data_IF_391213327640
#
_entry.id   IF_391213327640
#
_cell.length_a   1.000
_cell.length_b   1.000
_cell.length_c   1.000
_cell.angle_alpha   90.00
_cell.angle_beta   90.00
_cell.angle_gamma   90.00
#
_symmetry.space_group_name_H-M   'P 1'
#
loop_
_entity.id
_entity.type
_entity.pdbx_description
1 polymer ?
#
# COMPACT_ATOMS: atom_id res chain seq x y z
N UNK A 1 -4.58 -20.89 -11.20
CA UNK A 1 -4.19 -20.03 -10.76
C UNK A 1 -3.75 -19.99 -9.25
N UNK A 2 -2.73 -19.40 -8.99
CA UNK A 2 -1.77 -19.21 -7.06
C UNK A 2 -2.48 -17.96 -7.52
N UNK A 3 -3.99 -17.87 -5.97
CA UNK A 3 -4.37 -16.69 -5.87
C UNK A 3 -3.89 -15.70 -5.28
N UNK A 4 -4.23 -14.58 -5.48
CA UNK A 4 -3.15 -13.22 -5.19
C UNK A 4 -3.27 -13.07 -3.58
N UNK A 5 -2.70 -13.55 -3.02
CA UNK A 5 -2.69 -13.55 -1.47
C UNK A 5 -1.70 -12.18 -1.07
N UNK A 6 -0.93 -11.25 -1.64
CA UNK A 6 -0.75 -10.11 -1.26
C UNK A 6 -0.60 -8.94 -2.61
N UNK A 7 -1.02 -8.10 -2.16
CA UNK A 7 -0.74 -6.95 -3.04
C UNK A 7 0.87 -6.78 -3.87
N UNK A 8 1.14 -6.70 -4.96
CA UNK A 8 2.25 -6.35 -5.82
C UNK A 8 2.67 -5.09 -5.23
N UNK A 9 3.87 -4.86 -4.77
CA UNK A 9 4.74 -3.50 -5.19
C UNK A 9 4.66 -2.56 -6.83
N UNK A 10 4.80 -3.75 -7.40
CA UNK A 10 4.63 -2.71 -8.99
C UNK A 10 2.99 -2.75 -9.27
N UNK A 11 2.47 -1.38 -9.75
CA UNK A 11 1.06 -1.49 -10.36
C UNK A 11 1.33 -2.82 -11.62
N UNK A 12 -0.15 -3.72 -11.47
CA UNK A 12 -0.05 -4.82 -12.50
C UNK A 12 -0.48 -4.25 -13.89
N UNK A 13 -1.38 -3.35 -13.75
CA UNK A 13 -2.45 -2.73 -14.93
C UNK A 13 -1.21 -1.78 -15.30
N UNK A 14 -0.52 -0.73 -14.49
CA UNK A 14 0.69 0.07 -15.49
C UNK A 14 1.63 -0.73 -15.92
N UNK A 15 2.10 -1.93 -15.43
CA UNK A 15 3.37 -2.98 -16.08
C UNK A 15 2.84 -3.46 -17.49
N UNK A 16 1.81 -4.00 -17.27
CA UNK A 16 0.74 -4.38 -18.63
C UNK A 16 0.66 -3.29 -19.54
N UNK A 17 0.55 -2.06 -19.53
CA UNK A 17 0.59 -1.37 -20.46
C UNK A 17 1.47 -0.55 -20.93
N UNK A 18 2.98 -0.48 -20.34
CA UNK A 18 4.21 -0.24 -20.53
C UNK A 18 5.08 -1.28 -21.25
N UNK A 19 4.41 -2.88 -20.97
CA UNK A 19 4.94 -3.91 -21.39
C UNK A 19 4.39 -3.60 -22.97
N UNK A 20 3.00 -3.60 -23.15
CA UNK A 20 2.68 -3.51 -24.68
C UNK A 20 3.09 -2.26 -25.47
N UNK A 21 3.53 -1.29 -24.85
CA UNK A 21 3.55 0.09 -25.06
C UNK A 21 5.49 0.04 -25.95
N UNK A 22 6.03 -0.79 -24.75
CA UNK A 22 7.71 -1.82 -25.51
C UNK A 22 8.00 -2.45 -26.10
N UNK A 23 6.64 -3.38 -26.35
CA UNK A 23 6.45 -4.68 -27.64
C UNK A 23 6.16 -4.26 -28.82
N UNK A 24 5.54 -2.73 -29.04
CA UNK A 24 5.03 -1.94 -30.05
C UNK A 24 6.01 -1.98 -31.28
N UNK A 25 6.32 -3.01 -32.31
CA UNK A 25 7.17 -2.91 -33.51
C UNK A 25 6.80 -1.39 -34.03
N UNK A 26 5.64 -0.97 -34.50
CA UNK A 26 5.55 0.16 -34.53
C UNK A 26 4.90 1.55 -33.33
N UNK A 27 5.38 2.37 -33.59
CA UNK A 27 4.79 3.78 -32.79
C UNK A 27 3.73 3.81 -32.62
N UNK A 28 3.07 3.72 -31.25
CA UNK A 28 1.61 3.81 -30.79
C UNK A 28 1.28 4.84 -30.16
N UNK A 29 -0.09 5.52 -30.49
CA UNK A 29 -0.45 6.53 -29.87
C UNK A 29 -1.61 6.18 -28.86
N UNK A 30 -1.29 6.85 -27.83
CA UNK A 30 -1.48 6.57 -26.35
C UNK A 30 -2.17 7.47 -25.55
N UNK A 31 -3.37 7.59 -25.17
CA UNK A 31 -3.99 8.78 -24.09
C UNK A 31 -4.29 7.80 -23.33
N UNK A 32 -4.25 7.40 -21.97
CA UNK A 32 -4.44 6.46 -21.27
C UNK A 32 -4.52 6.92 -19.79
N UNK A 33 -5.92 7.40 -18.75
CA UNK A 33 -6.01 7.00 -17.74
C UNK A 33 -5.78 5.98 -16.99
N UNK A 34 -5.27 5.63 -15.69
CA UNK A 34 -5.52 4.87 -15.15
C UNK A 34 -5.64 4.87 -13.19
N UNK A 35 -6.80 4.29 -12.50
CA UNK A 35 -7.09 4.60 -11.29
C UNK A 35 -6.64 2.84 -10.54
N UNK A 36 -5.67 3.23 -9.59
CA UNK A 36 -5.57 2.36 -8.29
C UNK A 36 -5.94 2.66 -7.28
N UNK A 37 -5.68 1.91 -6.26
CA UNK A 37 -6.05 1.62 -4.79
C UNK A 37 -5.01 2.92 -3.98
N UNK A 38 -5.43 3.61 -2.93
CA UNK A 38 -5.12 4.64 -2.56
C UNK A 38 -5.25 5.81 -3.32
N UNK A 39 -6.44 6.10 -4.56
CA UNK A 39 -6.29 7.36 -5.26
C UNK A 39 -5.47 7.78 -6.08
N UNK A 40 -4.29 6.65 -6.44
CA UNK A 40 -3.26 7.16 -7.26
C UNK A 40 -3.92 6.49 -8.70
N UNK A 41 -3.26 7.42 -9.55
CA UNK A 41 -3.61 8.15 -10.89
C UNK A 41 -2.45 8.26 -11.63
N UNK A 42 -2.59 7.10 -12.86
CA UNK A 42 -1.43 7.00 -13.73
C UNK A 42 -1.81 7.67 -14.80
N UNK A 43 -1.47 8.61 -15.66
CA UNK A 43 -1.48 9.18 -17.07
C UNK A 43 -0.96 9.11 -17.86
N UNK A 44 -1.12 7.67 -18.72
CA UNK A 44 -0.04 7.44 -19.80
C UNK A 44 -0.10 8.20 -21.12
N UNK A 45 0.51 8.69 -21.95
CA UNK A 45 0.59 9.44 -22.86
C UNK A 45 1.58 9.24 -23.96
N UNK A 46 1.36 8.79 -24.99
CA UNK A 46 2.36 8.01 -25.82
C UNK A 46 2.10 8.92 -27.37
N UNK A 47 3.26 9.34 -28.29
CA UNK A 47 2.73 10.14 -29.79
C UNK A 47 3.17 8.88 -30.96
N UNK A 48 2.53 8.61 -31.37
CA UNK A 48 2.64 8.03 -32.68
C UNK A 48 3.88 8.70 -33.56
N UNK A 49 4.11 9.98 -33.58
CA UNK A 49 4.85 10.96 -34.29
C UNK A 49 6.32 10.54 -33.70
N UNK A 50 6.44 10.39 -32.52
CA UNK A 50 8.16 10.40 -31.55
C UNK A 50 8.12 9.32 -30.70
N UNK A 51 8.68 7.99 -31.00
CA UNK A 51 8.55 7.27 -30.19
C UNK A 51 9.98 7.22 -28.85
N UNK A 52 10.17 8.43 -29.02
CA UNK A 52 11.07 8.68 -27.37
C UNK A 52 10.23 10.06 -26.44
N UNK A 53 8.35 9.87 -27.01
CA UNK A 53 7.87 11.10 -26.19
C UNK A 53 6.67 9.66 -25.72
N UNK A 54 7.05 9.01 -24.98
CA UNK A 54 6.08 8.72 -23.71
C UNK A 54 6.47 9.23 -22.52
N UNK A 55 5.35 9.51 -21.95
CA UNK A 55 5.09 10.34 -20.56
C UNK A 55 4.52 9.41 -19.69
N UNK A 56 4.21 9.02 -18.78
CA UNK A 56 3.99 8.45 -17.81
C UNK A 56 3.76 9.85 -16.51
N UNK A 57 2.26 10.52 -15.97
CA UNK A 57 2.39 11.32 -15.12
C UNK A 57 1.72 10.72 -13.93
N UNK A 58 2.30 10.97 -12.74
CA UNK A 58 1.37 10.60 -11.72
C UNK A 58 0.71 11.23 -10.46
N UNK A 59 -0.32 11.11 -10.24
CA UNK A 59 -1.03 11.51 -9.35
C UNK A 59 -1.21 10.57 -7.85
N UNK A 60 -0.70 11.29 -6.74
CA UNK A 60 -0.51 10.55 -5.44
C UNK A 60 -1.27 11.17 -4.37
N UNK A 61 -1.95 10.56 -3.32
CA UNK A 61 -1.59 11.38 -2.35
C UNK A 61 -0.62 11.15 -1.30
N UNK A 62 -0.28 12.51 -0.61
CA UNK A 62 1.17 12.89 0.09
C UNK A 62 1.36 12.35 1.22
N UNK A 63 1.37 11.47 1.86
CA UNK A 63 2.15 11.30 3.37
C UNK A 63 2.25 12.49 3.89
N UNK A 64 0.71 12.92 4.72
CA UNK A 64 1.61 13.79 5.50
C UNK A 64 1.09 14.06 7.55
N UNK A 65 1.83 14.94 7.90
CA UNK A 65 1.75 14.78 9.11
C UNK A 65 1.03 15.62 9.57
N UNK A 66 -0.27 15.39 10.52
CA UNK A 66 -1.55 15.89 10.65
C UNK A 66 -1.47 17.95 10.53
N UNK A 67 -2.51 17.45 9.33
CA UNK A 67 -2.48 18.81 8.63
C UNK A 67 -1.48 19.79 8.12
N UNK A 68 -0.34 19.02 7.70
CA UNK A 68 0.96 19.83 7.13
C UNK A 68 0.82 19.67 5.43
N UNK A 69 0.14 20.44 4.63
CA UNK A 69 0.02 20.20 3.26
C UNK A 69 1.66 20.51 2.92
N UNK A 70 2.31 18.98 2.64
CA UNK A 70 3.41 19.04 1.18
C UNK A 70 2.87 19.48 0.03
N UNK A 71 3.65 20.95 -0.80
CA UNK A 71 3.72 21.10 -1.75
C UNK A 71 4.54 20.23 -2.97
N UNK A 72 4.37 19.38 -3.50
CA UNK A 72 5.46 18.58 -4.25
C UNK A 72 6.02 17.31 -3.23
N UNK A 73 6.63 16.26 -4.45
CA UNK A 73 7.40 15.37 -3.83
C UNK A 73 8.46 15.51 -2.82
N UNK A 74 9.02 14.79 -1.80
CA UNK A 74 10.03 15.15 -1.46
C UNK A 74 11.62 15.36 -2.12
N UNK A 75 12.43 15.76 -1.81
CA UNK A 75 13.60 15.53 -3.09
C UNK A 75 14.10 13.89 -2.66
N UNK A 76 14.20 13.82 -1.30
CA UNK A 76 14.56 12.48 -0.98
C UNK A 76 13.98 11.28 -1.91
N UNK A 77 12.03 11.38 -2.25
CA UNK A 77 11.60 10.87 -3.50
C UNK A 77 12.19 10.88 -4.87
N UNK A 78 11.92 12.08 -5.28
CA UNK A 78 12.91 12.60 -6.69
C UNK A 78 14.73 11.52 -6.56
N UNK A 79 15.46 11.41 -6.00
CA UNK A 79 16.79 10.80 -5.81
C UNK A 79 16.18 9.50 -6.06
N UNK A 80 15.26 8.85 -5.01
CA UNK A 80 14.97 7.29 -5.52
C UNK A 80 14.64 7.19 -6.28
N UNK A 81 13.79 8.07 -6.96
CA UNK A 81 13.20 7.39 -8.57
C UNK A 81 13.94 8.04 -9.51
N UNK A 82 14.98 8.50 -9.43
CA UNK A 82 15.99 8.60 -10.59
C UNK A 82 16.72 8.02 -10.80
N UNK A 83 16.99 7.03 -9.51
CA UNK A 83 17.35 5.60 -9.33
C UNK A 83 16.68 4.09 -9.50
N UNK A 84 15.75 4.57 -9.96
CA UNK A 84 14.58 3.33 -10.54
C UNK A 84 15.35 2.90 -12.13
N UNK A 85 15.97 3.57 -13.27
CA UNK A 85 16.78 3.28 -14.12
C UNK A 85 17.17 4.51 -15.21
N UNK A 86 18.13 4.85 -14.59
CA UNK A 86 18.77 6.24 -14.82
C UNK A 86 19.06 6.51 -16.37
N UNK A 87 19.26 5.42 -17.35
CA UNK A 87 19.73 6.27 -18.47
C UNK A 87 17.93 6.05 -19.40
N UNK A 88 16.84 5.21 -18.83
CA UNK A 88 15.48 5.51 -19.71
C UNK A 88 14.39 6.07 -19.17
N UNK A 89 14.70 6.45 -17.97
CA UNK A 89 13.75 7.81 -17.16
C UNK A 89 14.53 8.81 -16.85
N UNK A 90 13.64 10.13 -17.63
CA UNK A 90 13.93 10.89 -17.01
C UNK A 90 12.96 11.46 -16.37
N UNK A 91 13.26 12.85 -15.07
CA UNK A 91 12.18 13.48 -14.59
C UNK A 91 11.73 14.83 -15.10
N UNK A 92 10.62 15.07 -15.80
CA UNK A 92 10.37 16.20 -16.32
C UNK A 92 10.00 17.61 -15.47
N UNK A 93 10.84 18.51 -15.46
CA UNK A 93 9.92 19.64 -14.51
C UNK A 93 10.01 21.06 -15.36
N UNK A 94 8.79 21.27 -15.13
CA UNK A 94 7.64 21.01 -13.63
C UNK A 94 7.14 19.68 -14.24
N UNK A 95 6.56 19.08 -13.38
CA UNK A 95 5.23 18.13 -13.94
C UNK A 95 4.41 18.81 -14.21
N UNK A 96 3.21 18.11 -15.46
CA UNK A 96 2.74 18.46 -15.85
C UNK A 96 1.46 18.77 -14.95
N UNK A 97 0.32 19.66 -15.73
CA UNK A 97 -0.55 20.48 -14.59
C UNK A 97 -1.73 18.94 -14.04
N UNK A 98 -1.66 18.87 -12.69
CA UNK A 98 -2.55 17.89 -11.86
C UNK A 98 -2.09 17.02 -11.62
N UNK A 99 -0.27 16.67 -11.56
CA UNK A 99 0.45 15.63 -11.26
C UNK A 99 1.59 16.15 -10.18
N UNK A 100 1.73 15.14 -9.22
CA UNK A 100 3.20 15.60 -8.81
C UNK A 100 4.50 14.77 -10.00
N UNK A 101 4.60 14.25 -10.11
CA UNK A 101 5.26 13.39 -10.93
C UNK A 101 4.87 13.12 -12.36
N UNK A 102 6.10 13.86 -13.35
CA UNK A 102 5.95 13.44 -14.54
C UNK A 102 7.04 13.02 -15.29
N UNK A 103 7.39 11.94 -16.10
CA UNK A 103 8.28 10.94 -16.22
C UNK A 103 8.22 10.70 -17.59
N UNK A 104 9.44 10.66 -18.59
CA UNK A 104 9.66 10.77 -19.80
C UNK A 104 10.25 9.47 -19.92
N UNK A 105 9.52 8.58 -20.49
CA UNK A 105 10.13 7.26 -20.88
C UNK A 105 11.04 7.10 -22.40
N UNK A 106 12.29 6.65 -21.92
CA UNK A 106 12.89 5.69 -23.69
C UNK A 106 12.71 4.94 -23.82
N UNK A 107 11.86 4.35 -24.07
CA UNK A 107 11.71 2.18 -24.77
C UNK A 107 13.03 2.10 -25.39
N UNK A 108 13.30 2.49 -26.15
CA UNK A 108 14.88 2.67 -26.99
C UNK A 108 16.29 2.02 -26.03
N UNK A 109 15.75 2.44 -24.83
CA UNK A 109 17.16 2.58 -23.94
C UNK A 109 16.90 1.07 -23.07
N UNK A 110 15.52 0.08 -23.58
CA UNK A 110 14.92 -0.85 -22.25
C UNK A 110 15.25 -1.80 -23.47
N UNK A 111 16.50 -2.80 -22.66
CA UNK A 111 16.58 -3.87 -23.33
C UNK A 111 15.39 -5.12 -23.39
N UNK A 112 15.62 -5.57 -24.92
CA UNK A 112 14.72 -6.59 -25.05
C UNK A 112 14.18 -7.94 -24.50
N UNK A 113 13.37 -9.13 -24.11
CA UNK A 113 13.48 -10.05 -23.48
C UNK A 113 12.92 -10.34 -22.00
N UNK A 114 13.51 -10.78 -20.99
CA UNK A 114 13.58 -10.77 -19.34
C UNK A 114 13.86 -9.40 -18.83
N UNK A 115 14.82 -8.79 -19.57
CA UNK A 115 15.35 -7.20 -18.48
C UNK A 115 14.02 -6.31 -18.97
N UNK A 116 13.69 -6.22 -20.14
CA UNK A 116 12.31 -5.45 -20.40
C UNK A 116 11.69 -5.52 -19.08
N UNK A 117 11.42 -6.18 -18.72
CA UNK A 117 9.87 -7.14 -17.65
C UNK A 117 10.87 -6.80 -16.79
N UNK A 118 12.15 -6.69 -16.05
CA UNK A 118 12.16 -6.22 -15.05
C UNK A 118 12.41 -4.87 -14.36
N UNK A 119 12.70 -3.54 -15.61
CA UNK A 119 13.08 -2.62 -15.84
C UNK A 119 11.62 -2.23 -15.83
N UNK A 120 10.70 -2.33 -17.06
CA UNK A 120 9.76 -2.34 -16.55
C UNK A 120 8.50 -2.02 -15.16
N UNK A 121 8.84 -3.73 -14.77
CA UNK A 121 8.47 -3.71 -13.36
C UNK A 121 8.74 -2.91 -12.33
N UNK A 122 10.34 -2.34 -12.06
CA UNK A 122 11.01 -1.28 -11.29
C UNK A 122 10.23 -0.21 -11.97
N UNK A 123 10.17 0.43 -12.81
CA UNK A 123 8.99 1.77 -13.71
C UNK A 123 7.76 1.53 -13.03
N UNK A 124 7.07 0.39 -12.62
CA UNK A 124 5.99 0.70 -12.64
C UNK A 124 5.84 -0.21 -10.40
N UNK A 125 6.65 0.66 -9.94
CA UNK A 125 7.01 0.45 -8.12
C UNK A 125 7.18 2.38 -7.93
N UNK A 126 6.84 3.27 -9.01
CA UNK A 126 6.92 4.27 -8.91
C UNK A 126 6.38 5.11 -7.49
N UNK A 127 5.19 4.39 -7.22
CA UNK A 127 3.97 5.13 -6.04
C UNK A 127 4.33 4.16 -4.56
N UNK A 128 4.87 3.10 -5.13
CA UNK A 128 5.55 2.36 -3.66
C UNK A 128 6.86 2.69 -3.19
N UNK A 129 7.82 3.24 -4.46
CA UNK A 129 8.82 4.21 -4.10
C UNK A 129 8.45 5.64 -3.08
N UNK A 130 7.82 6.17 -3.80
CA UNK A 130 6.99 7.61 -3.56
C UNK A 130 6.71 7.24 -1.98
N UNK A 131 6.20 6.79 -1.63
CA UNK A 131 5.10 6.26 0.05
C UNK A 131 6.12 5.56 0.29
N UNK A 132 7.21 4.42 0.12
CA UNK A 132 8.41 4.36 1.14
C UNK A 132 9.05 5.17 1.71
N UNK A 133 9.43 6.06 0.66
CA UNK A 133 10.56 7.32 0.68
C UNK A 133 9.56 8.73 1.72
N UNK A 134 8.66 8.85 1.44
CA UNK A 134 8.35 9.81 2.28
C UNK A 134 7.86 9.00 4.00
N UNK A 135 7.22 7.70 4.40
CA UNK A 135 7.22 7.24 5.35
C UNK A 135 8.83 7.00 6.09
N UNK A 136 9.90 6.58 5.07
CA UNK A 136 10.97 6.70 6.03
C UNK A 136 11.89 8.34 6.55
N UNK A 137 11.32 9.10 5.36
CA UNK A 137 11.44 10.30 6.20
C UNK A 137 10.92 10.55 6.82
N UNK A 138 9.67 10.49 7.74
CA UNK A 138 9.15 11.10 8.83
C UNK A 138 8.79 9.83 9.76
N UNK A 139 9.90 9.03 9.74
CA UNK A 139 10.07 8.49 10.62
C UNK A 139 11.70 8.26 11.20
N UNK A 140 12.48 8.77 10.21
CA UNK A 140 13.81 9.39 10.58
C UNK A 140 13.67 10.66 11.49
N UNK A 141 12.89 11.74 11.10
CA UNK A 141 12.41 13.21 11.54
C UNK A 141 12.02 12.73 12.97
N UNK A 142 10.92 12.02 13.26
CA UNK A 142 10.80 11.71 14.73
C UNK A 142 11.82 11.31 15.72
N UNK A 143 13.03 11.48 15.73
CA UNK A 143 13.98 11.32 16.59
C UNK A 143 13.69 11.73 17.88
N UNK A 144 13.39 10.55 18.69
CA UNK A 144 13.52 10.64 20.50
C UNK A 144 13.43 11.77 21.27
N UNK A 145 13.16 13.27 21.01
CA UNK A 145 13.33 14.72 21.65
C UNK A 145 11.64 14.46 22.95
N UNK A 146 10.57 13.87 21.90
CA UNK A 146 9.48 13.97 22.67
C UNK A 146 9.12 12.32 23.79
N UNK A 147 10.17 12.23 24.48
CA UNK A 147 9.68 11.33 25.59
C UNK A 147 9.61 11.99 26.50
N UNK A 148 8.67 13.20 26.93
CA UNK A 148 8.39 13.53 28.11
C UNK A 148 7.58 12.64 29.01
N UNK A 149 8.26 11.91 30.21
CA UNK A 149 7.49 11.04 31.06
C UNK A 149 7.51 9.73 30.71
N UNK A 150 8.37 8.99 29.49
CA UNK A 150 8.46 7.75 29.68
C UNK A 150 7.16 7.27 28.43
N UNK A 151 6.51 8.80 27.51
CA UNK A 151 5.25 7.94 26.84
C UNK A 151 6.05 8.76 25.43
N UNK A 152 5.71 8.15 24.68
CA UNK A 152 5.83 8.09 23.10
C UNK A 152 5.14 8.33 22.13
N UNK A 153 5.19 9.79 22.08
CA UNK A 153 3.72 10.54 21.63
C UNK A 153 3.80 9.58 20.52
N UNK A 154 2.16 9.26 19.76
CA UNK A 154 1.97 8.57 18.42
C UNK A 154 1.94 10.21 17.48
N UNK A 155 2.13 9.64 16.31
CA UNK A 155 2.43 10.20 14.99
C UNK A 155 0.63 9.84 13.99
N UNK A 156 0.65 10.93 13.91
CA UNK A 156 -0.52 11.19 13.13
C UNK A 156 -0.06 10.75 11.38
N UNK A 157 -0.45 9.80 10.84
CA UNK A 157 -0.39 9.51 9.18
C UNK A 157 -1.48 9.54 8.65
N UNK A 158 -1.41 10.73 7.52
CA UNK A 158 -3.06 10.50 6.40
C UNK A 158 -2.18 9.93 5.16
N UNK A 159 -2.81 8.88 4.94
CA UNK A 159 -2.79 8.76 3.12
C UNK A 159 -4.09 9.20 3.06
N UNK A 160 -5.08 8.48 3.48
CA UNK A 160 -6.68 8.93 2.73
C UNK A 160 -7.67 9.55 3.95
N UNK A 161 -8.03 10.87 3.63
CA UNK A 161 -8.66 12.20 4.69
C UNK A 161 -9.37 11.04 5.68
N UNK A 162 -10.09 10.12 5.25
CA UNK A 162 -11.20 9.13 6.31
C UNK A 162 -10.42 7.91 7.26
N UNK A 163 -9.00 8.10 6.56
CA UNK A 163 -8.53 6.82 6.87
C UNK A 163 -7.06 7.17 7.80
N UNK A 164 -6.81 8.23 8.73
CA UNK A 164 -5.99 8.22 9.85
C UNK A 164 -4.88 7.00 9.95
N UNK A 165 -3.85 6.86 9.94
CA UNK A 165 -3.28 5.67 11.21
C UNK A 165 -1.83 6.44 11.82
N UNK A 166 -1.57 5.60 13.12
CA UNK A 166 -0.79 6.35 13.74
C UNK A 166 0.09 5.37 13.85
N UNK A 167 1.84 5.87 14.36
CA UNK A 167 2.70 5.21 14.35
C UNK A 167 3.77 5.40 15.53
N UNK A 168 3.88 4.94 16.45
CA UNK A 168 4.56 5.31 18.10
C UNK A 168 5.93 4.26 17.67
N UNK A 169 7.07 5.51 17.37
CA UNK A 169 8.16 5.20 17.33
C UNK A 169 9.08 5.18 18.78
N UNK A 170 9.31 3.40 19.31
CA UNK A 170 10.23 3.64 20.68
C UNK A 170 11.72 3.34 20.01
N UNK A 171 12.59 3.08 21.19
CA UNK A 171 14.05 3.08 20.57
C UNK A 171 14.07 1.38 19.75
N UNK A 172 13.66 0.49 20.36
CA UNK A 172 13.72 -1.36 19.74
C UNK A 172 12.58 -1.87 19.14
N UNK A 173 11.33 -0.69 18.59
CA UNK A 173 10.32 -1.52 18.68
C UNK A 173 9.36 -0.08 17.81
N UNK A 174 8.70 -0.31 17.04
CA UNK A 174 8.01 0.14 16.14
C UNK A 174 6.19 -0.23 16.23
N UNK A 175 5.14 0.69 16.64
CA UNK A 175 4.24 0.27 16.79
C UNK A 175 3.04 1.17 15.59
N UNK A 176 2.27 0.32 14.88
CA UNK A 176 1.26 0.93 14.08
C UNK A 176 -0.11 0.66 14.41
N UNK A 177 -0.83 1.26 14.45
CA UNK A 177 -2.29 1.36 14.58
C UNK A 177 -3.10 1.97 14.48
N UNK A 178 -3.95 0.63 13.72
CA UNK A 178 -5.26 1.48 12.39
C UNK A 178 -6.33 1.03 12.90
N UNK A 179 -6.67 2.67 12.98
CA UNK A 179 -8.68 2.61 13.43
C UNK A 179 -9.25 2.31 11.97
N UNK A 180 -9.74 1.18 11.95
CA UNK A 180 -10.57 0.54 11.00
C UNK A 180 -11.57 0.74 10.67
N UNK A 181 -12.15 1.31 9.55
CA UNK A 181 -13.57 2.47 9.11
C UNK A 181 -13.89 1.58 8.28
N UNK A 182 -14.99 1.09 7.94
CA UNK A 182 -16.01 0.23 6.95
C UNK A 182 -17.04 1.34 6.53
N UNK A 183 -17.77 0.99 5.35
CA UNK A 183 -18.78 1.74 4.89
C UNK A 183 -20.32 0.87 5.33
N UNK A 184 -19.91 -0.26 5.23
CA UNK A 184 -20.95 -1.39 5.61
C UNK A 184 -21.23 -2.30 6.05
N UNK A 185 -22.28 -2.92 6.80
CA UNK A 185 -22.03 -3.79 8.00
C UNK A 185 -21.79 -5.06 8.37
N UNK A 186 -21.60 -5.17 6.83
CA UNK A 186 -21.30 -6.48 6.41
C UNK A 186 -19.82 -7.25 6.00
N UNK A 187 -19.05 -5.82 5.99
CA UNK A 187 -17.72 -5.53 5.69
C UNK A 187 -17.15 -5.59 7.32
N UNK A 188 -17.83 -4.74 8.32
CA UNK A 188 -17.44 -4.80 9.78
C UNK A 188 -17.72 -6.05 10.39
N UNK A 189 -18.40 -7.06 10.24
CA UNK A 189 -18.30 -8.18 10.59
C UNK A 189 -17.91 -9.24 9.93
N UNK A 190 -17.28 -9.24 9.10
CA UNK A 190 -16.29 -9.56 8.02
C UNK A 190 -15.02 -9.66 8.12
N UNK A 191 -14.72 -8.57 8.28
CA UNK A 191 -13.12 -7.52 8.50
C UNK A 191 -12.97 -8.07 10.14
N UNK A 192 -13.91 -7.95 10.93
CA UNK A 192 -13.77 -8.16 12.78
C UNK A 192 -13.18 -9.82 12.85
N UNK A 193 -13.89 -10.33 12.40
CA UNK A 193 -13.52 -11.76 11.86
C UNK A 193 -12.09 -12.43 11.91
N UNK A 194 -11.56 -11.53 10.69
CA UNK A 194 -10.29 -11.90 9.92
C UNK A 194 -9.43 -11.22 11.09
N UNK A 195 -9.29 -10.28 11.26
CA UNK A 195 -8.67 -9.35 12.50
C UNK A 195 -8.55 -10.20 13.54
N UNK A 196 -9.58 -10.64 14.48
CA UNK A 196 -9.45 -11.75 15.55
C UNK A 196 -8.78 -13.17 15.08
N UNK A 197 -8.81 -13.92 13.93
CA UNK A 197 -8.12 -14.74 13.55
C UNK A 197 -6.68 -14.58 13.30
N UNK A 198 -6.73 -13.36 12.63
CA UNK A 198 -4.96 -12.65 12.58
C UNK A 198 -4.48 -12.63 13.73
N UNK A 199 -4.92 -11.84 14.37
CA UNK A 199 -3.95 -11.89 16.23
C UNK A 199 -4.31 -13.50 16.69
N UNK A 200 -4.77 -13.76 16.38
CA UNK A 200 -4.64 -15.88 17.06
C UNK A 200 -3.45 -16.07 16.81
N UNK A 201 -3.57 -16.12 14.88
CA UNK A 201 -2.04 -16.78 14.13
C UNK A 201 -1.13 -15.98 14.46
N UNK A 202 -0.52 -14.74 14.74
CA UNK A 202 0.22 -14.24 15.18
C UNK A 202 0.94 -14.34 16.68
N UNK A 203 -0.58 -14.66 17.27
CA UNK A 203 0.34 -15.13 19.09
C UNK A 203 0.75 -16.21 19.09
N UNK A 204 0.92 -17.09 17.79
CA UNK A 204 1.40 -18.88 17.64
C UNK A 204 3.05 -18.48 17.57
N UNK A 205 3.12 -19.45 18.40
CA UNK A 205 5.16 -20.31 18.15
C UNK A 205 5.08 -20.03 16.91
N UNK A 206 4.41 -20.66 16.52
CA UNK A 206 5.59 -20.39 14.77
C UNK A 206 5.44 -19.72 14.38
N UNK A 207 5.40 -18.07 14.88
CA UNK A 207 5.97 -16.77 14.10
C UNK A 207 5.88 -16.18 15.01
N UNK A 208 7.09 -16.72 15.94
CA UNK A 208 8.03 -15.43 16.56
C UNK A 208 8.49 -14.21 15.86
N UNK A 209 9.05 -14.62 14.71
CA UNK A 209 10.26 -13.81 14.10
C UNK A 209 8.84 -12.65 13.52
N UNK A 210 7.48 -13.04 13.33
CA UNK A 210 6.28 -12.00 12.38
C UNK A 210 6.34 -10.90 13.65
N UNK A 211 5.70 -9.51 12.77
CA UNK A 211 5.57 -8.29 13.62
C UNK A 211 4.49 -8.73 14.56
N UNK A 212 4.48 -8.74 15.81
CA UNK A 212 2.91 -9.01 16.80
C UNK A 212 1.68 -7.86 16.38
N UNK A 213 0.82 -8.99 15.76
CA UNK A 213 -0.32 -8.60 15.52
C UNK A 213 -1.52 -8.52 16.89
N UNK A 214 -2.06 -7.05 17.03
CA UNK A 214 -3.50 -7.38 17.81
C UNK A 214 -4.64 -6.67 17.25
N UNK A 215 -6.28 -7.10 17.89
CA UNK A 215 -7.15 -5.99 17.52
C UNK A 215 -7.80 -5.65 18.68
N UNK A 216 -8.26 -4.64 18.58
CA UNK A 216 -8.96 -4.26 19.83
C UNK A 216 -10.44 -3.19 19.55
N UNK A 217 -11.51 -3.66 20.50
CA UNK A 217 -12.74 -2.35 19.85
C UNK A 217 -12.26 -1.62 20.30
N UNK A 218 -11.51 -0.73 21.68
CA UNK A 218 -11.22 0.49 22.33
C UNK A 218 -9.89 0.82 21.61
N UNK A 219 -9.58 2.17 21.70
CA UNK A 219 -8.51 3.01 21.32
C UNK A 219 -7.05 2.03 22.06
N UNK A 220 -6.45 1.67 22.05
CA UNK A 220 -4.74 1.99 22.54
C UNK A 220 -4.67 2.46 23.70
N UNK A 221 -4.15 2.26 24.80
CA UNK A 221 -3.60 3.77 25.76
C UNK A 221 -2.15 4.49 24.83
N UNK A 222 -1.82 4.13 24.47
CA UNK A 222 -1.14 5.18 23.31
C UNK A 222 -1.32 6.48 22.65
N UNK A 223 -2.54 6.00 22.00
CA UNK A 223 -3.30 7.24 21.66
C UNK A 223 -4.23 8.17 22.50
N UNK A 224 -4.32 7.71 23.82
CA UNK A 224 -4.91 8.49 25.03
C UNK A 224 -4.42 9.78 24.51
N UNK A 225 -5.43 10.85 24.48
CA UNK A 225 -4.94 12.33 23.72
C UNK A 225 -5.17 12.72 22.33
N UNK A 226 -5.15 11.84 21.60
CA UNK A 226 -5.96 11.87 20.35
C UNK A 226 -6.96 12.72 19.98
N UNK A 227 -7.13 12.62 18.91
CA UNK A 227 -8.74 13.80 18.57
C UNK A 227 -9.69 12.75 18.16
N UNK A 228 -10.88 12.68 19.13
CA UNK A 228 -12.03 11.72 18.87
C UNK A 228 -11.89 11.50 17.78
N UNK A 229 -12.30 12.31 16.60
CA UNK A 229 -12.76 12.18 15.13
C UNK A 229 -11.52 10.92 14.54
N UNK A 230 -10.42 11.24 15.13
CA UNK A 230 -9.27 10.11 14.44
C UNK A 230 -9.06 8.88 15.12
N UNK A 231 -10.11 8.82 16.11
CA UNK A 231 -10.00 7.56 17.21
C UNK A 231 -11.98 6.77 16.95
N UNK A 232 -12.31 7.83 16.10
CA UNK A 232 -13.69 6.98 16.00
C UNK A 232 -13.60 6.20 14.83
N UNK A 233 -14.07 4.71 15.11
CA UNK A 233 -14.24 3.80 14.22
C UNK A 233 -15.18 3.28 14.58
N UNK A 234 -16.03 1.90 13.59
CA UNK A 234 -16.88 1.00 13.25
C UNK A 234 -15.95 -0.76 13.32
N UNK A 235 -14.70 -0.95 12.89
CA UNK A 235 -14.04 -2.02 13.13
C UNK A 235 -12.83 -2.26 13.97
N UNK A 236 -12.68 -1.22 14.97
CA UNK A 236 -11.65 -1.49 16.12
C UNK A 236 -10.93 -1.05 15.92
N UNK A 237 -9.60 -1.47 16.19
CA UNK A 237 -7.72 -1.08 15.86
C UNK A 237 -7.04 -2.00 15.89
N UNK A 238 -6.52 -2.29 14.64
CA UNK A 238 -5.68 -3.22 14.52
C UNK A 238 -4.09 -2.79 14.68
N UNK A 239 -3.45 -3.27 15.27
CA UNK A 239 -2.14 -2.82 15.82
C UNK A 239 -1.08 -3.91 15.31
N UNK A 240 0.04 -3.18 14.63
CA UNK A 240 0.95 -4.15 14.18
C UNK A 240 2.41 -3.50 15.17
N UNK A 241 2.81 -4.62 15.87
CA UNK A 241 3.99 -4.33 16.73
C UNK A 241 6.12 -4.93 16.42
N UNK A 242 6.25 -4.01 15.27
CA UNK A 242 7.79 -4.57 15.05
C UNK A 242 9.02 -4.41 15.86
N UNK A 243 9.78 -5.27 16.45
CA UNK A 243 10.75 -5.14 17.10
C UNK A 243 12.08 -4.90 16.42
N UNK A 244 12.88 -3.99 16.19
CA UNK A 244 13.94 -3.39 15.24
C UNK A 244 14.31 -4.30 14.97
N UNK A 245 15.11 -5.41 13.92
CA UNK A 245 16.09 -6.32 14.43
C UNK A 245 15.67 -7.54 13.84
N UNK A 246 13.96 -8.43 13.99
CA UNK A 246 13.22 -9.42 13.21
C UNK A 246 13.02 -9.11 12.03
N UNK A 247 13.44 -10.08 10.92
CA UNK A 247 12.80 -10.34 9.47
C UNK A 247 12.34 -11.09 9.15
N UNK A 248 10.75 -10.85 9.33
CA UNK A 248 9.54 -11.75 8.90
C UNK A 248 10.07 -12.19 7.25
N UNK A 249 10.06 -13.75 6.93
CA UNK A 249 10.02 -14.19 5.56
C UNK A 249 8.58 -13.85 4.92
N UNK A 250 8.24 -12.93 4.00
CA UNK A 250 6.92 -12.80 3.29
C UNK A 250 6.25 -13.97 2.95
N UNK A 251 7.01 -15.10 2.41
CA UNK A 251 6.35 -16.59 1.46
C UNK A 251 5.99 -16.98 2.64
N UNK A 252 5.89 -17.45 3.73
CA UNK A 252 5.46 -18.38 4.61
C UNK A 252 3.79 -17.84 5.38
N UNK A 253 4.28 -16.43 5.63
CA UNK A 253 2.72 -15.86 6.16
C UNK A 253 1.61 -15.96 4.75
N UNK A 254 2.09 -15.90 3.73
CA UNK A 254 0.93 -16.09 2.81
C UNK A 254 0.57 -17.16 2.52
N UNK A 255 1.31 -18.08 2.68
CA UNK A 255 0.57 -19.99 2.49
C UNK A 255 -0.41 -19.99 3.17
N UNK A 256 -0.18 -19.65 4.71
CA UNK A 256 -1.05 -19.94 5.61
C UNK A 256 -2.34 -18.87 5.95
N UNK A 257 -2.22 -17.53 5.31
CA UNK A 257 -3.04 -16.73 5.18
C UNK A 257 -4.58 -17.26 4.04
N UNK A 258 -3.57 -17.84 2.75
CA UNK A 258 -4.45 -18.38 1.81
C UNK A 258 -4.81 -19.36 2.37
N UNK A 259 -4.24 -20.36 3.04
CA UNK A 259 -4.91 -21.52 2.99
C UNK A 259 -6.07 -21.51 4.22
N UNK A 260 -6.13 -20.63 4.63
CA UNK A 260 -7.28 -20.13 5.77
C UNK A 260 -8.43 -19.04 5.42
N UNK A 261 -7.98 -18.30 4.30
CA UNK A 261 -8.97 -17.35 3.55
C UNK A 261 -9.51 -18.58 2.91
N UNK A 262 -9.31 -19.66 2.34
CA UNK A 262 -10.10 -21.04 1.51
C UNK A 262 -11.19 -21.30 2.52
N UNK A 263 -10.28 -21.98 3.47
CA UNK A 263 -10.86 -22.57 4.42
C UNK A 263 -12.36 -21.42 4.69
N UNK A 264 -12.25 -20.29 5.00
CA UNK A 264 -12.95 -19.42 5.25
C UNK A 264 -14.12 -19.63 4.16
N UNK A 265 -13.78 -18.76 3.27
CA UNK A 265 -14.21 -19.22 2.00
C UNK A 265 -15.45 -20.53 2.04
N UNK A 266 -14.71 -21.90 2.13
CA UNK A 266 -15.57 -23.03 2.18
C UNK A 266 -16.34 -23.03 3.13
N UNK A 267 -16.21 -22.59 4.19
CA UNK A 267 -17.03 -22.38 5.53
C UNK A 267 -18.59 -22.03 4.95
N UNK A 268 -18.45 -20.41 4.32
CA UNK A 268 -19.42 -19.23 3.80
C UNK A 268 -20.31 -20.21 2.57
N UNK A 269 -19.23 -20.60 1.82
CA UNK A 269 -20.28 -21.70 0.79
C UNK A 269 -20.66 -22.71 1.35
N UNK A 270 -20.86 -23.27 2.38
CA UNK A 270 -21.14 -24.52 3.11
C UNK A 270 -22.61 -24.11 3.77
N UNK A 271 -22.85 -22.70 4.38
CA UNK A 271 -23.22 -22.33 4.26
C UNK A 271 -24.55 -21.49 3.74
N UNK A 272 -24.16 -21.17 2.59
CA UNK A 272 -24.92 -20.75 1.85
C UNK A 272 -25.80 -22.25 1.54
N UNK A 273 -25.51 -23.17 1.02
CA UNK A 273 -25.79 -24.49 0.36
C UNK A 273 -26.77 -24.71 1.42
N UNK A 274 -26.73 -24.72 2.99
CA UNK A 274 -27.14 -25.01 4.04
C UNK A 274 -28.77 -24.29 3.67
N UNK A 275 -28.57 -22.91 3.94
CA UNK A 275 -29.92 -21.84 3.66
C UNK A 275 -30.47 -22.29 2.41
N UNK A 276 -30.22 -22.74 1.31
CA UNK A 276 -31.21 -23.16 0.09
C UNK A 276 -31.67 -24.29 0.18
N UNK A 277 -30.94 -25.57 1.16
CA UNK A 277 -31.35 -26.74 1.16
C UNK A 277 -33.01 -26.41 2.33
N UNK A 278 -33.06 -25.56 3.02
CA UNK A 278 -33.83 -25.39 4.18
C UNK A 278 -34.91 -24.54 3.71
N UNK A 279 -34.80 -23.49 2.68
CA UNK A 279 -35.76 -22.94 1.80
C UNK A 279 -36.35 -23.77 1.35
N UNK A 280 -35.75 -24.77 0.70
CA UNK A 280 -36.61 -25.84 0.00
C UNK A 280 -37.13 -26.93 0.98
N UNK A 281 -37.22 -26.89 2.19
CA UNK A 281 -37.84 -27.62 3.17
C UNK A 281 -39.47 -27.28 3.71
N UNK A 282 -39.58 -25.77 3.13
CA UNK A 282 -40.36 -25.19 3.66
C UNK A 282 -41.57 -24.17 2.99
N UNK A 283 -41.43 -25.32 1.54
CA UNK A 283 -42.33 -25.11 0.68
C UNK A 283 -43.33 -26.47 0.43
#
# INVERSE_FOLDING_TARGET
>A
MPGIACFERASPALKEILLKLHRSEKPMELDHHLHEFGSVEYHIQSSASDQYKTYLSISTPLLSHGGQLSYGLPLSSIELVKGLCSDAVEIVEPAREGYQLTLKLDFAKIPHGKDSVKIITQISTVQAVILSSQLKELLRNVSSQDASQGKYKPIKLVYHPREPFFVIKQPAKITTVFPMRFKENTDVIIATAFFQELMDVGSSEAWTEAPHCTWSPIPPPELRGELLEDLSTNGGFVTFADETGKQCTRGFIQRRMRNRLESLVQLLHKENLKDEQNVKKVK
#
